data_IF_896159935247
#
_entry.id   IF_896159935247
#
_cell.length_a   1.000
_cell.length_b   1.000
_cell.length_c   1.000
_cell.angle_alpha   90.00
_cell.angle_beta   90.00
_cell.angle_gamma   90.00
#
_symmetry.space_group_name_H-M   'P 1'
#
loop_
_entity.id
_entity.type
_entity.pdbx_description
1 polymer ?
#
# COMPACT_ATOMS: atom_id res chain seq x y z
N UNK A 1 4.18 0.69 -41.95
CA UNK A 1 4.77 1.44 -40.64
C UNK A 1 6.11 0.67 -40.39
N UNK A 2 7.09 1.63 -40.07
CA UNK A 2 8.07 1.64 -39.95
C UNK A 2 8.32 0.68 -38.76
N UNK A 3 9.60 -0.62 -38.85
CA UNK A 3 9.58 -1.51 -37.73
C UNK A 3 9.94 -0.74 -36.33
N UNK A 4 9.79 -1.04 -35.42
CA UNK A 4 9.97 -0.65 -34.44
C UNK A 4 11.97 -1.38 -34.41
N UNK A 5 12.61 0.32 -33.89
CA UNK A 5 13.74 -0.12 -33.40
C UNK A 5 14.16 -0.79 -32.12
N UNK A 6 15.21 -1.96 -32.31
CA UNK A 6 15.30 -3.14 -31.11
C UNK A 6 16.90 -2.09 -30.66
N UNK A 7 16.70 -1.49 -29.39
CA UNK A 7 17.76 -1.06 -29.17
C UNK A 7 18.29 -1.81 -28.15
N UNK A 8 19.51 -1.89 -27.86
CA UNK A 8 20.04 -3.36 -26.86
C UNK A 8 20.04 -2.74 -25.06
N UNK A 9 19.42 -1.75 -24.86
CA UNK A 9 18.56 -1.19 -23.63
C UNK A 9 18.03 -2.49 -22.78
N UNK A 10 18.13 -3.79 -22.30
CA UNK A 10 16.70 -4.06 -21.64
C UNK A 10 15.79 -4.69 -21.99
N UNK A 11 15.86 -5.26 -23.50
CA UNK A 11 14.94 -6.23 -24.10
C UNK A 11 15.00 -7.81 -22.67
N UNK A 12 15.54 -8.36 -22.12
CA UNK A 12 15.63 -9.53 -21.25
C UNK A 12 14.69 -9.35 -20.26
N UNK A 13 14.63 -8.22 -19.51
CA UNK A 13 13.83 -8.08 -18.44
C UNK A 13 12.37 -7.65 -18.47
N UNK A 14 11.47 -7.83 -18.24
CA UNK A 14 9.71 -7.63 -18.68
C UNK A 14 9.70 -6.26 -17.42
N UNK A 15 10.16 -5.48 -17.65
CA UNK A 15 10.05 -4.18 -16.66
C UNK A 15 8.76 -3.73 -16.28
N UNK A 16 8.26 -3.94 -16.89
CA UNK A 16 6.78 -3.34 -16.32
C UNK A 16 6.09 -3.97 -15.08
N UNK A 17 6.55 -4.81 -14.07
CA UNK A 17 6.31 -5.34 -12.78
C UNK A 17 7.04 -4.27 -11.57
N UNK A 18 8.14 -3.64 -11.87
CA UNK A 18 8.80 -2.61 -11.21
C UNK A 18 7.89 -1.10 -11.85
N UNK A 19 7.47 -1.44 -12.52
CA UNK A 19 6.73 0.28 -13.52
C UNK A 19 5.50 0.45 -12.48
N UNK A 20 4.61 -0.90 -12.79
CA UNK A 20 3.21 -0.63 -12.68
C UNK A 20 2.67 -2.10 -11.59
N UNK A 21 2.26 -2.02 -10.38
CA UNK A 21 1.12 -3.68 -10.05
C UNK A 21 0.45 -4.19 -11.24
N UNK A 22 0.77 -5.27 -11.41
CA UNK A 22 -0.12 -6.54 -12.30
C UNK A 22 -1.87 -6.11 -11.83
N UNK A 23 -2.98 -6.22 -12.92
CA UNK A 23 -3.67 -6.23 -12.68
C UNK A 23 -4.41 -6.73 -11.58
N UNK A 24 -4.41 -8.14 -11.29
CA UNK A 24 -4.45 -8.69 -10.36
C UNK A 24 -4.18 -7.90 -9.07
N UNK A 25 -2.59 -7.97 -8.78
CA UNK A 25 -2.51 -6.90 -7.31
C UNK A 25 -2.75 -5.31 -7.02
N UNK A 26 -3.35 -4.93 -8.50
CA UNK A 26 -4.12 -3.68 -8.48
C UNK A 26 -5.74 -3.83 -7.45
N UNK A 27 -6.32 -4.80 -7.79
CA UNK A 27 -7.49 -4.84 -7.97
C UNK A 27 -7.55 -5.60 -6.44
N UNK A 28 -6.82 -6.29 -6.15
CA UNK A 28 -6.46 -6.79 -4.80
C UNK A 28 -6.65 -6.23 -3.41
N UNK A 29 -5.52 -5.52 -4.34
CA UNK A 29 -5.51 -4.11 -2.96
C UNK A 29 -6.25 -3.15 -2.91
N UNK A 30 -6.90 -2.80 -3.91
CA UNK A 30 -8.78 -1.72 -4.06
C UNK A 30 -9.81 -2.58 -3.26
N UNK A 31 -9.79 -3.38 -3.42
CA UNK A 31 -10.53 -4.54 -2.82
C UNK A 31 -10.56 -5.03 -1.18
N UNK A 32 -9.49 -4.28 -0.34
CA UNK A 32 -9.33 -4.47 0.71
C UNK A 32 -10.29 -3.86 1.03
N UNK A 33 -10.89 -4.75 2.47
CA UNK A 33 -11.64 -3.39 3.23
C UNK A 33 -10.76 -2.69 4.23
N UNK A 34 -11.43 -1.36 3.89
CA UNK A 34 -10.69 -0.12 4.26
C UNK A 34 -12.07 0.69 4.73
N UNK A 35 -11.89 1.25 6.60
CA UNK A 35 -13.29 1.57 6.84
C UNK A 35 -12.03 3.08 6.91
N UNK A 36 -12.95 4.40 6.55
CA UNK A 36 -12.17 5.81 6.45
C UNK A 36 -12.00 6.42 8.04
N UNK A 37 -13.28 6.05 8.53
CA UNK A 37 -13.08 6.82 10.05
C UNK A 37 -12.75 5.98 10.68
N UNK A 38 -12.11 5.09 11.66
CA UNK A 38 -11.36 3.91 12.08
C UNK A 38 -9.80 4.13 11.48
N UNK A 39 -9.83 3.74 10.47
CA UNK A 39 -8.27 3.62 9.55
C UNK A 39 -7.29 5.12 10.55
N UNK A 40 -6.31 4.95 10.95
CA UNK A 40 -5.60 5.93 10.96
C UNK A 40 -3.90 5.46 11.32
N UNK A 41 -3.31 6.53 10.68
CA UNK A 41 -1.41 6.17 11.19
C UNK A 41 -0.96 6.53 12.45
N UNK A 42 -0.33 5.92 13.20
CA UNK A 42 0.29 6.23 14.44
C UNK A 42 1.76 6.14 14.15
N UNK A 43 1.55 7.17 14.98
CA UNK A 43 3.85 7.48 15.06
C UNK A 43 4.14 6.30 15.97
N UNK A 44 4.94 5.53 15.47
CA UNK A 44 5.78 4.94 16.14
C UNK A 44 7.30 5.33 16.30
N UNK A 45 8.41 4.96 17.09
CA UNK A 45 9.03 5.41 17.86
C UNK A 45 9.95 4.58 16.45
N UNK A 46 10.25 2.96 16.24
CA UNK A 46 11.07 2.16 15.89
C UNK A 46 10.48 2.35 14.22
N UNK A 47 9.15 2.12 13.97
CA UNK A 47 8.60 1.99 12.09
C UNK A 47 8.45 3.57 11.85
N UNK A 48 8.17 4.45 12.33
CA UNK A 48 8.04 5.91 12.08
C UNK A 48 6.53 5.94 12.25
N UNK A 49 5.78 5.23 11.10
CA UNK A 49 4.01 5.23 11.13
C UNK A 49 3.66 4.18 11.03
N UNK A 50 2.51 3.36 11.87
CA UNK A 50 2.02 1.98 11.29
C UNK A 50 0.51 2.37 11.46
N UNK A 51 -0.11 1.59 10.42
CA UNK A 51 -1.55 1.27 10.56
C UNK A 51 -2.44 0.82 12.05
N UNK A 52 -3.40 1.85 12.06
CA UNK A 52 -3.92 1.80 12.87
C UNK A 52 -5.78 1.59 13.17
N UNK A 53 -6.25 0.89 13.47
CA UNK A 53 -7.80 0.89 13.76
C UNK A 53 -8.38 1.82 14.99
N UNK A 54 -8.89 3.11 14.95
CA UNK A 54 -9.37 3.68 16.13
C UNK A 54 -10.46 3.22 16.65
N UNK A 55 -10.57 2.50 18.00
CA UNK A 55 -11.86 1.80 19.01
C UNK A 55 -12.68 3.10 19.51
N UNK A 56 -12.65 4.27 19.77
CA UNK A 56 -13.81 5.14 20.45
C UNK A 56 -13.86 6.58 19.38
N UNK A 57 -15.18 6.72 19.54
CA UNK A 57 -15.42 8.56 19.38
C UNK A 57 -15.68 9.22 20.39
N UNK A 58 -15.04 9.14 21.73
CA UNK A 58 -15.44 10.17 22.86
C UNK A 58 -13.88 10.55 23.69
N UNK A 59 -13.37 11.90 23.14
CA UNK A 59 -13.14 12.19 24.44
C UNK A 59 -11.93 12.23 24.96
N UNK A 60 -11.34 10.83 25.02
CA UNK A 60 -9.94 10.12 25.76
C UNK A 60 -9.24 10.00 24.67
N UNK A 61 -7.93 9.30 25.15
CA UNK A 61 -6.61 9.16 24.16
C UNK A 61 -7.39 7.83 23.54
N UNK A 62 -7.51 8.13 22.40
CA UNK A 62 -7.76 7.24 21.08
C UNK A 62 -6.91 6.17 21.40
N UNK A 63 -7.64 5.07 21.86
CA UNK A 63 -7.23 3.22 21.85
C UNK A 63 -6.81 2.76 20.90
N UNK A 64 -5.60 2.66 20.12
CA UNK A 64 -5.37 2.16 18.41
C UNK A 64 -5.12 1.01 18.42
N UNK A 65 -5.56 -0.26 17.81
CA UNK A 65 -5.40 -1.56 17.85
C UNK A 65 -4.17 -1.20 16.31
N UNK A 66 -2.87 -1.94 16.94
CA UNK A 66 -1.72 -2.23 15.81
C UNK A 66 -2.16 -3.12 15.23
N UNK A 67 -2.44 -2.94 13.75
CA UNK A 67 -2.33 -3.98 13.09
C UNK A 67 -1.51 -5.07 12.39
N UNK A 68 -0.24 -5.20 12.76
CA UNK A 68 0.37 -5.80 13.22
C UNK A 68 1.12 -6.15 14.55
N UNK A 69 0.55 -7.35 15.21
CA UNK A 69 0.05 -7.64 16.36
C UNK A 69 1.72 -7.59 17.57
N UNK A 70 1.80 -6.90 18.05
CA UNK A 70 2.54 -6.74 19.55
C UNK A 70 1.88 -5.69 19.97
#
# INVERSE_FOLDING_TARGET
MPRAYKGECGANVEQMPFLAPPDKGRIEAMNKPCDIKRSCWVKDETEGFIAGENQSEQGDPVTVNKLGGK
#
